data_IF_214825024197
#
_entry.id   IF_214825024197
#
_cell.length_a   1.000
_cell.length_b   1.000
_cell.length_c   1.000
_cell.angle_alpha   90.00
_cell.angle_beta   90.00
_cell.angle_gamma   90.00
#
_symmetry.space_group_name_H-M   'P 1'
#
loop_
_entity.id
_entity.type
_entity.pdbx_description
1 polymer ?
#
# COMPACT_ATOMS: atom_id res chain seq x y z
N UNK A 1 0.92 -3.10 19.86
CA UNK A 1 -0.67 -3.69 19.99
C UNK A 1 -1.61 -3.07 20.82
N UNK A 2 -1.19 -2.52 21.48
CA UNK A 2 -2.09 -1.56 22.31
C UNK A 2 -2.29 -0.53 21.28
N UNK A 3 -1.66 0.17 21.12
CA UNK A 3 -1.72 1.51 19.99
C UNK A 3 -2.70 0.95 18.68
N UNK A 4 -2.51 0.14 18.51
CA UNK A 4 -3.33 -0.65 17.01
C UNK A 4 -4.44 -0.86 16.99
N UNK A 5 -4.66 -1.44 18.94
CA UNK A 5 -6.47 -1.78 19.55
C UNK A 5 -7.07 -0.36 20.12
N UNK A 6 -6.39 0.08 20.07
CA UNK A 6 -6.75 1.61 21.02
C UNK A 6 -7.63 2.61 19.64
N UNK A 7 -6.91 2.39 18.54
CA UNK A 7 -7.39 3.05 17.27
C UNK A 7 -8.17 2.52 16.57
N UNK A 8 -8.05 1.15 16.00
CA UNK A 8 -9.17 0.20 15.79
C UNK A 8 -10.30 -0.19 16.35
N UNK A 9 -10.49 0.26 17.96
CA UNK A 9 -12.05 0.47 17.90
C UNK A 9 -12.15 2.14 18.29
N UNK A 10 -11.46 2.67 18.54
CA UNK A 10 -12.09 4.16 18.02
C UNK A 10 -12.68 5.01 16.21
N UNK A 11 -11.98 3.94 15.49
CA UNK A 11 -11.80 4.05 14.19
C UNK A 11 -13.83 3.09 13.78
N UNK A 12 -13.53 2.08 14.55
CA UNK A 12 -15.02 1.62 14.60
C UNK A 12 -15.79 2.16 15.28
N UNK A 13 -15.89 3.07 16.15
CA UNK A 13 -16.65 3.92 16.63
C UNK A 13 -17.41 4.71 16.26
N UNK A 14 -16.56 5.17 15.13
CA UNK A 14 -16.51 6.65 14.06
C UNK A 14 -17.59 5.81 13.16
N UNK A 15 -17.82 4.82 13.20
CA UNK A 15 -18.72 4.41 12.12
C UNK A 15 -18.65 4.40 10.76
N UNK A 16 -17.26 3.75 10.52
CA UNK A 16 -16.67 3.04 8.78
C UNK A 16 -17.27 1.73 8.76
N UNK A 17 -17.00 1.79 7.59
CA UNK A 17 -17.07 0.65 6.76
C UNK A 17 -16.27 -0.78 6.91
N UNK A 18 -15.08 -0.20 6.91
CA UNK A 18 -13.85 -0.99 6.96
C UNK A 18 -12.58 -0.22 7.52
N UNK A 19 -11.51 -1.17 7.58
CA UNK A 19 -10.05 -0.03 8.22
C UNK A 19 -9.32 -1.14 7.20
N UNK A 20 -8.51 0.00 6.85
CA UNK A 20 -7.33 -0.01 6.04
C UNK A 20 -5.65 -0.34 6.73
N UNK A 21 -5.43 -0.70 7.21
CA UNK A 21 -4.02 -0.76 7.58
C UNK A 21 -2.92 -0.45 6.73
N UNK A 22 -1.91 0.30 7.04
CA UNK A 22 -1.07 0.44 6.14
C UNK A 22 0.48 0.59 6.85
N UNK A 23 0.94 -0.88 6.04
CA UNK A 23 2.32 -1.28 6.64
C UNK A 23 3.17 -0.97 5.59
N UNK A 24 2.75 0.21 5.07
CA UNK A 24 3.69 0.43 3.81
C UNK A 24 4.61 1.71 3.86
N UNK A 25 4.41 2.58 4.80
CA UNK A 25 5.40 3.86 4.97
C UNK A 25 6.80 4.13 5.28
N UNK A 26 7.39 4.62 3.61
CA UNK A 26 8.50 4.48 3.81
C UNK A 26 9.29 5.42 4.83
N UNK A 27 8.79 6.30 5.04
CA UNK A 27 9.70 7.38 6.29
C UNK A 27 8.94 7.11 7.77
N UNK A 28 9.40 6.04 8.50
CA UNK A 28 9.17 5.95 9.92
C UNK A 28 10.38 6.61 10.53
N UNK A 29 10.51 6.93 11.74
CA UNK A 29 11.44 7.58 12.58
C UNK A 29 12.21 6.18 13.14
N UNK A 30 11.43 5.08 13.60
CA UNK A 30 11.84 3.46 14.15
C UNK A 30 11.83 2.29 13.40
N UNK A 31 12.68 1.41 13.38
CA UNK A 31 12.80 -0.09 12.86
C UNK A 31 11.38 -0.73 13.43
N UNK A 32 11.17 -1.49 12.59
CA UNK A 32 9.78 -2.17 12.55
C UNK A 32 8.43 -1.78 12.65
N UNK A 33 8.66 -0.45 11.86
CA UNK A 33 7.40 0.36 11.42
C UNK A 33 7.19 0.91 9.66
N UNK A 34 6.06 0.84 9.49
CA UNK A 34 5.34 1.34 7.98
C UNK A 34 5.80 -0.11 6.96
N UNK A 35 6.95 0.34 6.37
CA UNK A 35 7.37 -0.27 5.17
C UNK A 35 8.24 -1.70 5.86
N UNK A 36 8.71 -1.36 7.26
CA UNK A 36 9.52 -2.93 7.30
C UNK A 36 8.43 -4.13 8.22
N UNK A 37 7.24 -3.60 8.50
CA UNK A 37 5.88 -4.31 8.59
C UNK A 37 5.83 -5.18 7.32
N UNK A 38 5.58 -4.19 6.75
CA UNK A 38 5.02 -4.87 5.27
C UNK A 38 5.95 -5.54 4.21
N UNK A 39 7.24 -5.65 4.74
CA UNK A 39 8.59 -6.54 4.17
C UNK A 39 8.01 -8.11 4.88
N UNK A 40 7.77 -8.07 6.19
CA UNK A 40 7.55 -9.09 7.09
C UNK A 40 6.67 -10.19 7.65
N UNK A 41 6.07 -10.91 6.48
CA UNK A 41 4.96 -11.57 6.84
C UNK A 41 4.24 -11.99 8.17
N UNK A 42 5.02 -12.15 9.38
CA UNK A 42 5.09 -12.58 10.62
C UNK A 42 4.40 -10.71 11.18
N UNK A 43 4.48 -10.17 11.08
CA UNK A 43 4.09 -8.84 11.65
C UNK A 43 3.16 -8.56 10.71
N UNK A 44 3.09 -8.24 9.45
CA UNK A 44 1.95 -8.27 8.91
C UNK A 44 0.67 -8.93 9.39
N UNK A 45 0.86 -10.56 9.34
CA UNK A 45 -0.24 -11.26 9.84
C UNK A 45 -0.69 -11.01 11.70
N UNK A 46 0.69 -10.62 12.02
CA UNK A 46 0.00 -10.06 13.71
C UNK A 46 -0.27 -8.80 13.82
N UNK A 47 -0.13 -7.97 13.08
CA UNK A 47 -0.90 -6.75 12.94
C UNK A 47 -2.02 -6.85 12.73
N UNK A 48 -2.79 -7.49 11.16
CA UNK A 48 -4.00 -7.56 10.73
C UNK A 48 -4.82 -8.67 12.11
N UNK A 49 -4.01 -9.45 12.37
CA UNK A 49 -5.44 -10.54 13.75
C UNK A 49 -5.36 -9.47 15.04
N UNK A 50 -4.05 -8.39 15.48
CA UNK A 50 -4.67 -7.34 16.60
C UNK A 50 -5.76 -6.24 16.27
N UNK A 51 -5.73 -5.50 14.87
CA UNK A 51 -6.44 -5.35 14.41
C UNK A 51 -8.18 -6.22 14.57
N UNK A 52 -8.14 -7.18 13.75
CA UNK A 52 -9.00 -7.75 13.56
C UNK A 52 -9.71 -8.31 14.95
N UNK A 53 -9.17 -8.45 16.14
CA UNK A 53 -9.64 -8.79 17.25
C UNK A 53 -10.40 -7.71 17.81
N UNK A 54 -10.15 -6.41 17.52
CA UNK A 54 -10.47 -5.16 18.41
C UNK A 54 -11.37 -4.58 17.45
N UNK A 55 -11.98 -4.79 16.18
CA UNK A 55 -13.23 -4.40 15.38
C UNK A 55 -14.05 -5.72 14.68
N UNK A 56 -15.29 -5.58 14.84
CA UNK A 56 -16.05 -6.33 13.45
C UNK A 56 -16.02 -5.98 12.33
N UNK A 57 -15.27 -5.05 11.40
CA UNK A 57 -14.84 -4.35 10.19
C UNK A 57 -14.16 -5.69 9.65
N UNK A 58 -14.42 -5.47 8.11
CA UNK A 58 -13.13 -6.04 7.11
C UNK A 58 -11.58 -5.02 7.58
N UNK A 59 -11.16 -5.64 7.43
CA UNK A 59 -9.31 -5.00 7.91
C UNK A 59 -8.98 -5.47 6.38
N UNK A 60 -8.27 -4.72 5.85
CA UNK A 60 -7.40 -4.58 4.40
C UNK A 60 -6.05 -4.44 5.08
N UNK A 61 -5.12 -4.92 4.30
CA UNK A 61 -3.99 -4.99 4.44
C UNK A 61 -3.14 -4.22 3.51
N UNK A 62 -3.11 -2.87 3.81
CA UNK A 62 -2.22 -1.77 2.73
C UNK A 62 -0.72 -1.98 2.67
N UNK A 63 0.08 -3.05 1.10
CA UNK A 63 1.27 -3.85 1.14
C UNK A 63 1.83 -2.53 0.28
N UNK A 64 3.46 -2.80 0.49
CA UNK A 64 4.68 -1.61 0.21
C UNK A 64 4.88 -2.54 -1.23
N UNK A 65 5.33 -2.05 -2.17
CA UNK A 65 6.18 -2.71 -3.39
C UNK A 65 7.54 -2.56 -3.23
N UNK A 66 7.98 -2.13 -2.21
CA UNK A 66 9.33 -2.10 -2.07
C UNK A 66 10.10 -3.37 -1.60
N UNK A 67 9.71 -4.44 -2.43
CA UNK A 67 9.98 -6.08 -1.78
C UNK A 67 9.78 -6.91 -3.23
N UNK A 68 10.94 -7.73 -3.11
CA UNK A 68 10.73 -8.60 -4.38
C UNK A 68 9.36 -9.29 -4.67
N UNK A 69 8.80 -9.78 -3.78
CA UNK A 69 7.60 -10.84 -3.36
C UNK A 69 6.84 -10.28 -2.46
N UNK A 70 5.64 -10.18 -3.08
CA UNK A 70 4.34 -9.39 -2.09
C UNK A 70 3.47 -10.53 -1.88
N UNK A 71 3.47 -11.49 -2.48
CA UNK A 71 2.81 -12.69 -1.94
C UNK A 71 2.76 -13.13 -0.69
N UNK A 72 3.62 -13.36 -0.10
CA UNK A 72 4.25 -14.10 1.06
C UNK A 72 3.72 -12.75 2.15
N UNK A 73 3.92 -11.73 1.96
CA UNK A 73 3.53 -10.91 3.49
C UNK A 73 2.17 -10.60 3.73
N UNK A 74 1.34 -11.02 2.28
CA UNK A 74 -0.07 -10.29 2.27
C UNK A 74 -1.02 -11.74 2.62
N UNK A 75 -0.41 -12.68 3.06
CA UNK A 75 -1.33 -14.31 3.61
C UNK A 75 -1.53 -14.13 4.84
N UNK A 76 -2.82 -14.30 5.34
CA UNK A 76 -3.55 -13.66 6.24
C UNK A 76 -4.05 -12.38 6.72
N UNK A 77 -4.37 -11.55 5.65
CA UNK A 77 -4.97 -10.55 5.55
C UNK A 77 -6.36 -11.09 4.93
N UNK A 78 -7.31 -10.24 5.30
CA UNK A 78 -8.92 -10.63 4.74
C UNK A 78 -9.28 -9.75 3.57
N UNK A 79 -8.37 -9.17 3.15
CA UNK A 79 -8.28 -8.16 2.22
C UNK A 79 -6.98 -7.50 1.84
N UNK A 80 -6.77 -7.02 0.66
CA UNK A 80 -5.54 -6.17 0.30
C UNK A 80 -5.59 -4.91 -0.60
N UNK A 81 -4.53 -4.00 -0.48
CA UNK A 81 -4.57 -3.39 -0.90
C UNK A 81 -3.53 -3.06 -1.43
N UNK A 82 -2.83 -2.85 -3.08
CA UNK A 82 -1.73 -2.47 -3.60
C UNK A 82 -1.70 -1.58 -4.67
N UNK A 83 -0.75 -1.22 -4.80
CA UNK A 83 0.18 -0.99 -4.34
C UNK A 83 0.42 0.43 -3.70
N UNK A 84 1.22 0.56 -2.37
CA UNK A 84 1.61 1.73 -1.80
C UNK A 84 2.67 2.49 -2.92
N UNK A 85 3.37 3.45 -2.39
CA UNK A 85 4.13 4.32 -3.21
C UNK A 85 5.55 3.57 -3.56
N UNK A 86 6.34 3.73 -4.78
CA UNK A 86 7.39 3.19 -4.75
C UNK A 86 9.21 3.88 -4.46
N UNK A 87 9.73 3.54 -3.52
CA UNK A 87 10.67 4.43 -3.43
C UNK A 87 12.01 4.89 -4.30
N UNK A 88 11.76 6.41 -4.60
CA UNK A 88 12.38 6.37 -5.71
C UNK A 88 13.61 7.88 -5.02
N UNK A 89 14.28 8.30 -5.95
CA UNK A 89 15.15 9.59 -6.49
C UNK A 89 14.13 10.33 -7.52
N UNK A 90 13.72 11.37 -7.42
CA UNK A 90 12.79 11.61 -8.60
C UNK A 90 13.82 12.29 -9.62
N UNK A 91 14.47 12.86 -9.54
CA UNK A 91 15.58 13.32 -10.49
C UNK A 91 16.96 14.19 -9.61
N UNK A 92 17.71 14.56 -10.41
CA UNK A 92 18.83 15.11 -9.89
C UNK A 92 18.97 16.71 -10.45
N UNK A 93 19.15 17.32 -9.56
CA UNK A 93 19.16 19.04 -9.89
C UNK A 93 20.63 19.10 -10.49
N UNK A 94 20.99 19.18 -11.47
CA UNK A 94 21.87 19.34 -12.25
C UNK A 94 22.97 20.64 -11.48
N UNK A 95 22.19 21.98 -11.54
CA UNK A 95 22.63 22.90 -11.27
C UNK A 95 23.44 23.03 -9.85
N UNK A 96 22.56 22.68 -8.82
CA UNK A 96 22.46 22.47 -7.59
C UNK A 96 23.46 20.86 -7.16
N UNK A 97 23.37 20.06 -8.07
CA UNK A 97 24.26 18.62 -7.69
C UNK A 97 23.35 18.18 -6.54
N UNK A 98 21.97 18.57 -6.66
CA UNK A 98 21.33 18.08 -5.10
C UNK A 98 20.56 16.62 -5.63
N UNK A 99 19.57 15.44 -5.11
CA UNK A 99 19.47 14.64 -5.39
C UNK A 99 17.68 14.84 -4.93
N UNK A 100 16.80 14.64 -5.95
CA UNK A 100 15.12 15.22 -5.58
C UNK A 100 14.49 14.21 -5.03
N UNK A 101 12.99 14.37 -4.36
CA UNK A 101 12.77 15.40 -3.88
C UNK A 101 13.69 16.05 -2.23
N UNK A 102 13.78 17.49 -2.26
CA UNK A 102 14.25 17.62 -0.90
C UNK A 102 12.76 18.12 -0.05
N UNK A 103 13.36 17.63 1.20
CA UNK A 103 12.37 17.68 2.24
C UNK A 103 13.30 17.98 3.48
N UNK A 104 13.03 19.09 4.22
CA UNK A 104 13.21 19.99 4.86
C UNK A 104 14.80 20.23 4.74
N UNK A 105 14.83 21.04 3.59
CA UNK A 105 16.33 20.69 3.45
C UNK A 105 17.53 19.56 3.13
N UNK A 106 17.00 18.62 2.93
CA UNK A 106 17.58 17.76 2.85
C UNK A 106 17.24 16.89 1.78
N UNK A 107 17.87 15.95 0.54
CA UNK A 107 17.43 14.79 -0.25
C UNK A 107 16.92 14.09 0.36
N UNK A 108 16.00 13.69 -0.17
CA UNK A 108 14.91 12.29 0.58
C UNK A 108 14.73 11.53 -0.66
N UNK A 109 15.23 10.27 -0.24
CA UNK A 109 14.50 8.84 -1.01
C UNK A 109 12.70 8.73 -0.65
N UNK A 110 11.66 9.18 -1.53
CA UNK A 110 10.30 9.23 -1.15
C UNK A 110 9.67 8.58 -1.86
N UNK A 111 8.60 8.55 -1.55
CA UNK A 111 7.58 8.28 -2.57
C UNK A 111 7.26 8.07 -3.75
N UNK A 112 7.69 7.18 -4.82
CA UNK A 112 6.45 7.84 -6.43
C UNK A 112 5.39 6.98 -6.62
N UNK A 113 5.03 7.83 -6.82
CA UNK A 113 3.68 7.66 -7.41
C UNK A 113 2.99 8.11 -8.95
N UNK A 114 1.98 7.95 -9.72
CA UNK A 114 0.96 8.17 -10.58
C UNK A 114 1.38 7.30 -12.26
N UNK A 115 1.31 7.55 -12.90
CA UNK A 115 1.12 7.35 -14.04
C UNK A 115 2.43 5.65 -13.96
N UNK A 116 3.52 6.28 -14.21
CA UNK A 116 4.87 5.35 -14.10
C UNK A 116 4.96 4.58 -13.05
N UNK A 117 4.12 4.12 -12.00
CA UNK A 117 4.12 2.97 -11.11
C UNK A 117 2.93 1.71 -11.82
N UNK A 118 2.14 2.07 -12.45
CA UNK A 118 1.27 0.98 -13.29
C UNK A 118 1.62 0.16 -13.47
N UNK A 119 3.03 0.13 -14.35
CA UNK A 119 3.27 -1.84 -14.48
C UNK A 119 3.71 -2.17 -13.48
N UNK A 120 4.50 -1.69 -12.52
CA UNK A 120 4.35 -2.26 -11.35
C UNK A 120 3.47 -2.96 -10.16
N UNK A 121 2.41 -2.14 -10.20
CA UNK A 121 0.97 -2.36 -9.42
C UNK A 121 0.29 -3.67 -10.40
N UNK A 122 0.18 -3.46 -11.80
CA UNK A 122 -0.34 -4.80 -12.29
C UNK A 122 0.66 -6.14 -11.99
N UNK A 123 1.71 -6.10 -12.27
CA UNK A 123 2.67 -7.24 -11.82
C UNK A 123 2.37 -7.49 -10.31
N UNK A 124 2.39 -7.12 -9.62
CA UNK A 124 1.98 -7.38 -7.89
C UNK A 124 0.67 -7.80 -8.03
N UNK A 125 -0.29 -7.25 -8.67
CA UNK A 125 -1.78 -8.27 -8.30
C UNK A 125 -1.89 -9.21 -9.19
N UNK A 126 -1.09 -9.57 -10.41
CA UNK A 126 -1.19 -10.46 -11.19
C UNK A 126 -0.57 -11.59 -10.32
N UNK A 127 0.88 -11.52 -9.78
CA UNK A 127 1.20 -12.36 -9.12
C UNK A 127 0.54 -12.86 -7.58
N UNK A 128 -0.35 -11.88 -6.91
CA UNK A 128 -1.02 -12.17 -6.33
C UNK A 128 -2.13 -13.15 -6.13
N UNK A 129 -2.83 -12.77 -7.57
CA UNK A 129 -4.05 -13.60 -7.89
C UNK A 129 -3.37 -15.15 -8.71
N UNK A 130 -2.28 -15.19 -9.18
CA UNK A 130 -1.82 -16.64 -9.56
C UNK A 130 -1.10 -17.97 -8.16
N UNK A 131 -1.41 -17.04 -6.90
CA UNK A 131 -0.82 -17.47 -5.93
C UNK A 131 -2.17 -18.08 -5.03
N UNK A 132 -1.70 -19.77 -5.01
CA UNK A 132 -3.06 -20.41 -4.69
C UNK A 132 -3.74 -19.73 -3.23
N UNK A 133 -2.94 -19.30 -2.30
CA UNK A 133 -3.21 -18.65 -0.47
C UNK A 133 -4.37 -17.63 -1.20
N UNK A 134 -4.03 -16.96 -1.96
CA UNK A 134 -4.71 -15.25 -2.46
C UNK A 134 -5.37 -15.16 -3.59
N UNK A 135 -5.54 -16.15 -4.28
CA UNK A 135 -5.98 -16.31 -5.51
C UNK A 135 -7.75 -15.73 -4.77
N UNK A 136 -8.45 -16.02 -4.05
CA UNK A 136 -9.82 -15.45 -3.56
C UNK A 136 -10.05 -14.30 -2.52
N UNK A 137 -8.62 -14.17 -2.46
CA UNK A 137 -8.64 -12.96 -1.10
C UNK A 137 -8.80 -11.25 -2.06
N UNK A 138 -9.92 -10.79 -1.96
CA UNK A 138 -10.17 -9.47 -2.54
C UNK A 138 -9.05 -8.47 -2.63
N UNK A 139 -8.97 -8.29 -4.08
CA UNK A 139 -7.10 -7.25 -3.83
C UNK A 139 -8.26 -5.75 -4.48
N UNK A 140 -8.04 -4.77 -3.96
CA UNK A 140 -8.01 -3.20 -4.21
C UNK A 140 -6.57 -3.22 -4.85
N UNK A 141 -6.85 -2.53 -6.17
CA UNK A 141 -6.03 -1.83 -7.32
C UNK A 141 -5.67 -0.60 -6.63
N UNK A 142 -4.32 -0.33 -6.73
CA UNK A 142 -3.79 1.15 -6.45
C UNK A 142 -2.52 1.39 -6.97
N UNK A 143 -1.92 2.27 -8.03
CA UNK A 143 -0.93 2.62 -8.90
C UNK A 143 -1.35 3.28 -9.99
N UNK A 144 -1.12 4.28 -10.19
CA UNK A 144 -1.23 4.91 -11.59
C UNK A 144 -2.40 4.56 -12.51
N UNK A 145 -3.75 5.08 -11.53
CA UNK A 145 -4.65 4.84 -12.62
C UNK A 145 -5.10 6.39 -12.38
N UNK A 146 -4.92 6.99 -14.12
CA UNK A 146 -5.55 8.22 -14.26
C UNK A 146 -6.52 8.18 -15.40
N UNK A 147 -7.03 7.07 -16.36
CA UNK A 147 -8.31 6.82 -17.23
C UNK A 147 -9.33 5.54 -17.22
N UNK A 148 -10.26 5.95 -17.18
CA UNK A 148 -11.08 4.42 -17.28
C UNK A 148 -10.34 2.92 -17.98
N UNK A 149 -9.49 3.23 -18.97
CA UNK A 149 -8.61 2.32 -19.37
C UNK A 149 -7.96 1.70 -18.44
N UNK A 150 -7.18 2.53 -17.61
CA UNK A 150 -6.05 2.00 -16.77
C UNK A 150 -7.61 1.37 -15.57
N UNK A 151 -8.18 1.68 -15.33
CA UNK A 151 -9.15 1.14 -14.32
C UNK A 151 -9.67 -0.36 -14.69
N UNK A 152 -9.71 -0.35 -16.17
CA UNK A 152 -10.10 -1.82 -16.55
C UNK A 152 -8.86 -3.06 -16.07
N UNK A 153 -7.91 -2.32 -17.02
CA UNK A 153 -6.73 -3.36 -16.39
C UNK A 153 -6.62 -3.71 -15.46
N UNK A 154 -6.22 -2.98 -14.34
CA UNK A 154 -6.54 -3.50 -13.10
C UNK A 154 -7.92 -4.60 -12.68
N UNK A 155 -8.65 -4.09 -13.26
CA UNK A 155 -9.99 -5.74 -13.29
C UNK A 155 -9.35 -6.60 -13.67
N UNK A 156 -8.84 -6.21 -15.24
CA UNK A 156 -8.72 -7.52 -16.32
C UNK A 156 -7.68 -8.64 -15.58
N UNK A 157 -6.44 -8.20 -14.70
CA UNK A 157 -5.48 -8.76 -13.76
C UNK A 157 -6.03 -9.05 -12.63
N UNK A 158 -6.97 -8.98 -11.66
CA UNK A 158 -7.99 -9.73 -10.88
C UNK A 158 -8.28 -8.40 -9.74
N UNK A 159 -8.05 -7.27 -9.57
CA UNK A 159 -9.00 -6.62 -9.05
C UNK A 159 -10.23 -6.09 -8.53
N UNK A 160 -10.36 -6.62 -7.52
CA UNK A 160 -12.21 -6.73 -6.99
C UNK A 160 -12.95 -4.67 -6.82
N UNK A 161 -11.65 -4.20 -6.51
CA UNK A 161 -11.93 -2.73 -6.83
C UNK A 161 -10.67 -1.59 -6.77
N UNK A 162 -10.79 -0.90 -6.78
CA UNK A 162 -10.14 0.48 -7.18
C UNK A 162 -9.56 1.37 -5.85
N UNK A 163 -8.56 2.19 -6.12
CA UNK A 163 -8.10 3.61 -5.39
C UNK A 163 -7.39 4.22 -6.20
N UNK A 164 -7.86 5.17 -5.88
CA UNK A 164 -7.41 6.73 -7.08
C UNK A 164 -6.58 8.03 -5.64
N UNK A 165 -5.67 8.54 -6.39
CA UNK A 165 -5.13 9.43 -5.59
C UNK A 165 -4.72 10.42 -6.22
N UNK A 166 -3.23 9.78 -7.35
CA UNK A 166 -2.76 11.33 -8.02
C UNK A 166 -3.29 11.65 -9.12
N UNK A 167 -4.05 11.17 -9.56
CA UNK A 167 -4.83 11.53 -10.40
C UNK A 167 -6.03 12.95 -9.82
N UNK A 168 -6.91 12.11 -9.26
CA UNK A 168 -7.64 13.28 -7.98
C UNK A 168 -6.36 14.56 -7.66
N UNK A 169 -4.87 14.29 -7.28
CA UNK A 169 -4.33 15.97 -6.71
C UNK A 169 -3.93 16.25 -8.14
N UNK A 170 -4.31 16.00 -9.14
CA UNK A 170 -3.40 16.62 -10.91
C UNK A 170 -4.77 17.09 -11.33
N UNK A 171 -6.13 16.55 -11.47
CA UNK A 171 -7.35 16.91 -12.28
C UNK A 171 -8.54 17.40 -10.84
N UNK A 172 -8.24 16.95 -9.80
CA UNK A 172 -9.37 17.52 -9.59
C UNK A 172 -10.56 16.41 -8.90
#
# INVERSE_FOLDING_TARGET
>A
DEEWTTLAKAVTEAGVDMIECNFSCPQMTSHAMGSDVGQNPELVKHYCEVVTAATHLPVIAKMTPNIGNMEIPAIGAAGIAAINTVKAITNIDIENITAMPVVNGKSSISGYSGAAVKPIALRFITQMKQHPDLVNVPITGVGGIETWRDALEFILVGASNLQVTTAVMQYG
#
